data_IF_222909326733
#
_entry.id   IF_222909326733
#
_cell.length_a   1.000
_cell.length_b   1.000
_cell.length_c   1.000
_cell.angle_alpha   90.00
_cell.angle_beta   90.00
_cell.angle_gamma   90.00
#
_symmetry.space_group_name_H-M   'P 1'
#
loop_
_entity.id
_entity.type
_entity.pdbx_description
1 polymer ?
#
# COMPACT_ATOMS: atom_id res chain seq x y z
N UNK A 1 -5.11 4.81 24.14
CA UNK A 1 -5.49 3.61 23.53
C UNK A 1 -6.94 3.85 23.59
N UNK A 2 -7.97 3.97 22.19
CA UNK A 2 -8.75 4.12 21.92
C UNK A 2 -10.05 2.98 22.32
N UNK A 3 -11.13 2.55 22.88
CA UNK A 3 -11.50 1.98 23.50
C UNK A 3 -11.97 0.52 21.92
N UNK A 4 -11.71 -0.32 21.58
CA UNK A 4 -12.13 -1.09 20.56
C UNK A 4 -13.75 -0.84 19.97
N UNK A 5 -13.70 0.13 18.62
CA UNK A 5 -14.82 0.32 18.51
C UNK A 5 -16.28 -0.49 18.63
N UNK A 6 -17.30 -0.96 19.21
CA UNK A 6 -18.32 -1.84 18.99
C UNK A 6 -18.42 -2.35 17.91
N UNK A 7 -18.40 -3.04 17.45
CA UNK A 7 -18.79 -3.68 15.90
C UNK A 7 -19.96 -4.00 15.83
N UNK A 8 -21.28 -3.45 15.83
CA UNK A 8 -22.70 -3.74 15.95
C UNK A 8 -23.08 -5.42 15.15
N UNK A 9 -23.57 -5.90 15.96
CA UNK A 9 -24.41 -7.15 14.90
C UNK A 9 -25.95 -6.55 15.23
N UNK A 10 -26.50 -6.66 14.32
CA UNK A 10 -27.58 -6.21 14.17
C UNK A 10 -28.74 -7.55 13.68
N UNK A 11 -30.11 -7.13 13.72
CA UNK A 11 -31.06 -8.05 12.67
C UNK A 11 -31.05 -9.31 13.68
N UNK A 12 -31.07 -9.28 15.04
CA UNK A 12 -30.89 -10.76 16.05
C UNK A 12 -29.56 -11.48 15.34
N UNK A 13 -28.43 -10.87 15.34
CA UNK A 13 -27.29 -11.90 15.01
C UNK A 13 -26.48 -11.72 13.62
N UNK A 14 -27.37 -11.95 12.57
CA UNK A 14 -27.48 -12.32 11.17
C UNK A 14 -26.84 -11.58 10.29
N UNK A 15 -26.69 -10.10 10.81
CA UNK A 15 -25.92 -8.75 10.61
C UNK A 15 -24.60 -8.22 10.93
N UNK A 16 -23.48 -8.50 10.62
CA UNK A 16 -22.52 -7.52 11.25
C UNK A 16 -22.05 -6.40 10.24
N UNK A 17 -22.02 -5.42 10.83
CA UNK A 17 -21.51 -4.01 10.27
C UNK A 17 -20.72 -3.46 10.55
N UNK A 18 -19.38 -3.58 9.58
CA UNK A 18 -18.33 -2.57 9.72
C UNK A 18 -18.31 -1.00 9.42
N UNK A 19 -17.91 -0.11 10.53
CA UNK A 19 -18.36 1.27 10.07
C UNK A 19 -16.83 1.69 10.54
N UNK A 20 -16.29 2.96 9.38
CA UNK A 20 -14.84 3.69 9.68
C UNK A 20 -14.06 2.51 9.39
N UNK A 21 -13.80 1.63 8.55
CA UNK A 21 -13.48 0.74 9.11
C UNK A 21 -11.74 0.83 8.69
N UNK A 22 -10.60 0.30 9.40
CA UNK A 22 -9.33 0.77 9.46
C UNK A 22 -8.38 -0.57 9.37
N UNK A 23 -7.41 -0.80 8.95
CA UNK A 23 -6.36 -1.94 8.38
C UNK A 23 -6.42 -2.46 9.76
N UNK A 24 -6.29 -2.60 11.16
CA UNK A 24 -6.12 -3.43 12.08
C UNK A 24 -7.77 -4.32 11.80
N UNK A 25 -8.59 -3.76 11.19
CA UNK A 25 -9.82 -4.53 10.71
C UNK A 25 -9.92 -5.82 9.78
N UNK A 26 -8.43 -5.80 9.05
CA UNK A 26 -8.46 -6.81 8.05
C UNK A 26 -8.36 -8.47 8.71
N UNK A 27 -8.58 -8.95 8.05
CA UNK A 27 -8.56 -10.35 8.30
C UNK A 27 -9.62 -10.98 8.00
N UNK A 28 -10.01 -12.60 8.40
CA UNK A 28 -10.87 -13.56 8.48
C UNK A 28 -12.26 -13.34 9.66
N UNK A 29 -13.34 -13.40 8.95
CA UNK A 29 -14.58 -13.35 9.65
C UNK A 29 -15.34 -14.58 9.59
N UNK A 30 -15.86 -14.99 10.51
CA UNK A 30 -16.50 -16.29 10.94
C UNK A 30 -18.02 -16.31 11.25
N UNK A 31 -18.69 -16.89 10.16
CA UNK A 31 -20.22 -16.87 10.87
C UNK A 31 -20.76 -18.22 11.06
N UNK A 32 -21.05 -18.68 12.29
CA UNK A 32 -21.01 -19.84 13.15
C UNK A 32 -23.25 -19.80 13.42
N UNK A 33 -24.02 -20.49 12.63
CA UNK A 33 -24.79 -20.83 13.08
C UNK A 33 -25.56 -22.16 13.62
N UNK A 34 -25.98 -22.65 14.84
CA UNK A 34 -26.29 -23.59 15.58
C UNK A 34 -27.24 -23.69 16.04
N UNK A 35 -28.32 -25.19 16.41
CA UNK A 35 -29.39 -25.18 16.72
C UNK A 35 -29.67 -26.65 17.24
N UNK A 36 -30.38 -27.25 18.06
CA UNK A 36 -30.36 -28.27 19.08
C UNK A 36 -30.04 -29.51 17.33
N UNK A 37 -30.23 -29.33 16.70
CA UNK A 37 -29.75 -30.77 15.70
C UNK A 37 -28.78 -30.89 14.79
N UNK A 38 -27.96 -29.30 14.72
CA UNK A 38 -26.36 -29.08 14.27
C UNK A 38 -25.97 -27.73 14.06
N UNK A 39 -24.87 -27.60 13.84
CA UNK A 39 -23.81 -26.46 13.41
C UNK A 39 -23.89 -26.27 11.74
N UNK A 40 -23.54 -25.06 11.35
CA UNK A 40 -22.61 -24.74 10.08
C UNK A 40 -22.41 -23.66 10.30
N UNK A 41 -20.96 -23.36 9.59
CA UNK A 41 -20.28 -22.13 9.62
C UNK A 41 -19.99 -22.00 8.39
N UNK A 42 -19.86 -20.76 7.95
CA UNK A 42 -18.86 -20.34 6.84
C UNK A 42 -18.22 -18.49 6.63
N UNK A 43 -16.93 -19.15 5.86
CA UNK A 43 -15.76 -17.91 6.28
C UNK A 43 -15.91 -16.72 5.41
N UNK A 44 -15.47 -15.39 5.70
CA UNK A 44 -14.91 -14.67 4.52
C UNK A 44 -13.86 -13.78 4.73
N UNK A 45 -13.31 -13.10 3.96
CA UNK A 45 -11.79 -13.00 4.08
C UNK A 45 -12.16 -11.41 4.09
N UNK A 46 -12.21 -10.08 4.84
CA UNK A 46 -12.07 -8.63 4.51
C UNK A 46 -10.36 -8.17 4.17
N UNK A 47 -10.16 -7.80 2.95
CA UNK A 47 -9.46 -7.10 2.54
C UNK A 47 -9.55 -5.72 2.63
N UNK A 48 -8.66 -4.73 2.94
CA UNK A 48 -8.52 -3.44 2.84
C UNK A 48 -7.79 -2.75 2.32
N UNK A 49 -8.22 -2.16 1.70
CA UNK A 49 -7.49 -1.04 0.37
C UNK A 49 -7.24 -0.10 0.91
N UNK A 50 -6.51 0.98 -0.18
CA UNK A 50 -6.09 2.68 0.14
C UNK A 50 -5.86 2.98 -1.21
N UNK A 51 -6.12 4.36 -1.74
CA UNK A 51 -5.89 4.87 -2.92
C UNK A 51 -4.23 5.37 -2.66
N UNK A 52 -3.75 5.50 -4.09
CA UNK A 52 -2.05 5.91 -3.89
C UNK A 52 -2.46 7.57 -3.68
N UNK A 53 -1.68 7.73 -2.62
CA UNK A 53 -1.38 9.10 -2.10
C UNK A 53 0.10 9.75 -2.14
N UNK A 54 0.43 10.96 -2.06
CA UNK A 54 1.69 11.30 -2.40
C UNK A 54 2.15 12.09 -0.86
N UNK A 55 3.00 11.29 -0.28
CA UNK A 55 3.30 11.75 1.23
C UNK A 55 4.75 13.02 0.95
N UNK A 56 5.52 13.06 0.06
CA UNK A 56 6.68 13.92 -0.31
C UNK A 56 5.99 15.81 -0.67
N UNK A 57 6.01 16.65 0.48
CA UNK A 57 5.87 18.04 -0.52
C UNK A 57 6.03 18.19 -1.62
N UNK A 58 5.46 18.43 -2.99
CA UNK A 58 5.42 19.43 -3.77
C UNK A 58 5.83 20.34 -4.02
N UNK A 59 7.37 20.76 -3.26
CA UNK A 59 7.85 22.19 -3.11
C UNK A 59 8.97 22.05 -4.42
N UNK A 60 8.91 23.81 -4.54
CA UNK A 60 10.13 24.27 -5.59
C UNK A 60 11.56 23.73 -5.22
N UNK A 61 12.13 22.86 -6.13
CA UNK A 61 13.55 22.66 -5.13
C UNK A 61 14.55 23.70 -6.50
N UNK A 62 15.48 24.46 -5.22
CA UNK A 62 16.76 25.48 -6.07
C UNK A 62 17.66 24.57 -5.51
N UNK A 63 18.28 24.26 -6.64
CA UNK A 63 20.13 24.04 -6.45
C UNK A 63 20.83 24.87 -7.30
N UNK A 64 22.04 24.32 -7.27
CA UNK A 64 23.01 25.18 -7.69
C UNK A 64 23.56 24.25 -8.59
N UNK A 65 24.27 25.23 -9.67
CA UNK A 65 24.77 24.06 -10.72
C UNK A 65 25.65 23.40 -10.44
N UNK A 66 26.48 22.30 -11.18
CA UNK A 66 26.94 21.33 -10.64
C UNK A 66 27.04 20.11 -9.44
N UNK A 67 26.15 20.82 -8.54
CA UNK A 67 25.64 20.03 -7.28
C UNK A 67 24.63 19.27 -7.65
N UNK A 68 24.78 17.60 -7.21
CA UNK A 68 23.72 16.62 -7.00
C UNK A 68 22.96 16.62 -6.12
N UNK A 69 21.41 16.38 -6.67
CA UNK A 69 20.10 16.60 -6.31
C UNK A 69 19.88 15.57 -6.42
N UNK A 70 19.16 15.05 -5.20
CA UNK A 70 17.63 13.91 -4.83
C UNK A 70 16.41 14.47 -5.00
N UNK A 71 15.25 14.16 -5.76
CA UNK A 71 14.02 14.22 -5.55
C UNK A 71 13.69 13.00 -5.37
N UNK A 72 12.67 12.98 -3.95
CA UNK A 72 11.65 11.89 -3.63
C UNK A 72 10.25 11.84 -3.78
N UNK A 73 9.90 10.63 -4.43
CA UNK A 73 8.49 10.81 -4.21
C UNK A 73 7.88 9.27 -3.47
N UNK A 74 7.75 9.73 -2.20
CA UNK A 74 7.14 8.61 -0.91
C UNK A 74 5.24 8.96 -1.36
N UNK A 75 4.92 7.45 -2.16
CA UNK A 75 3.82 7.23 -2.06
C UNK A 75 3.30 5.83 -0.66
N UNK A 76 1.84 6.23 -0.20
CA UNK A 76 1.17 5.24 0.23
C UNK A 76 0.23 4.70 -0.68
N UNK A 77 -0.62 3.58 -0.49
CA UNK A 77 -1.51 2.92 -0.98
C UNK A 77 -1.54 1.17 -0.85
N UNK A 78 -2.85 0.70 -0.92
CA UNK A 78 -2.86 -0.50 -1.09
C UNK A 78 -3.74 -1.31 -1.82
N UNK A 79 -3.11 -2.12 -3.08
CA UNK A 79 -1.91 -2.78 -3.31
C UNK A 79 -0.81 -1.47 -3.06
N UNK A 80 0.33 -1.62 -2.81
CA UNK A 80 1.88 -0.99 -3.01
C UNK A 80 1.60 -0.11 -4.24
N UNK A 81 1.44 1.38 -4.66
CA UNK A 81 1.22 2.23 -6.02
C UNK A 81 2.75 1.76 -6.74
N UNK A 82 2.16 1.89 -8.14
CA UNK A 82 3.47 2.27 -9.14
C UNK A 82 3.88 3.81 -9.43
N UNK A 83 5.43 3.98 -8.81
CA UNK A 83 5.83 5.61 -9.15
C UNK A 83 6.25 5.45 -10.59
N UNK A 84 5.98 6.49 -11.19
CA UNK A 84 6.52 7.22 -12.86
C UNK A 84 7.09 8.34 -12.93
N UNK A 85 8.27 8.26 -12.99
CA UNK A 85 9.15 10.01 -13.30
C UNK A 85 8.54 10.42 -14.53
N UNK A 86 8.16 11.75 -14.50
CA UNK A 86 8.42 12.51 -16.00
C UNK A 86 9.27 13.79 -15.70
N UNK A 87 10.01 14.20 -16.86
CA UNK A 87 10.51 15.42 -16.80
C UNK A 87 9.81 16.20 -17.81
N UNK A 88 8.97 17.20 -18.27
CA UNK A 88 8.20 17.98 -18.68
C UNK A 88 7.66 16.90 -19.89
N UNK A 89 6.76 16.30 -19.26
CA UNK A 89 5.47 15.25 -19.21
C UNK A 89 6.28 14.28 -20.19
N UNK A 90 7.39 14.14 -20.25
CA UNK A 90 7.93 12.93 -21.60
C UNK A 90 8.89 12.01 -20.18
N UNK A 91 8.75 10.36 -19.86
CA UNK A 91 9.02 9.92 -19.14
C UNK A 91 10.49 9.66 -18.97
N UNK A 92 10.71 9.99 -17.43
CA UNK A 92 11.97 9.88 -17.16
C UNK A 92 12.36 8.66 -16.57
N UNK A 93 13.40 7.93 -17.61
CA UNK A 93 13.90 6.73 -17.09
C UNK A 93 15.50 6.68 -17.09
N UNK A 94 15.65 5.59 -15.89
CA UNK A 94 17.38 5.56 -15.56
C UNK A 94 18.36 5.47 -16.87
N UNK A 95 17.67 5.29 -18.17
CA UNK A 95 18.78 5.10 -19.43
C UNK A 95 18.98 6.94 -19.53
N UNK A 96 17.67 7.56 -19.62
CA UNK A 96 17.91 9.15 -20.09
C UNK A 96 19.18 9.95 -18.34
N UNK A 97 19.64 8.99 -17.27
CA UNK A 97 20.51 9.40 -16.28
C UNK A 97 21.75 9.73 -16.54
N UNK A 98 22.24 8.82 -18.06
CA UNK A 98 23.54 8.58 -18.07
C UNK A 98 23.77 9.68 -19.29
N UNK A 99 23.47 10.60 -20.20
CA UNK A 99 23.47 11.05 -21.35
C UNK A 99 23.98 12.68 -20.70
N UNK A 100 24.51 13.07 -19.53
CA UNK A 100 24.97 14.03 -18.85
C UNK A 100 26.43 13.27 -18.73
N UNK A 101 27.40 14.08 -19.43
CA UNK A 101 28.61 13.77 -19.18
C UNK A 101 29.14 14.31 -17.71
N UNK A 102 28.67 14.55 -16.75
CA UNK A 102 29.09 15.01 -15.44
C UNK A 102 28.23 14.18 -14.05
N UNK A 103 27.75 13.00 -14.18
CA UNK A 103 28.08 12.98 -12.72
C UNK A 103 28.27 11.63 -12.45
N UNK A 104 28.27 11.43 -10.96
CA UNK A 104 28.69 10.00 -9.91
C UNK A 104 27.23 9.45 -10.35
N UNK A 105 27.54 8.23 -9.82
CA UNK A 105 26.32 7.09 -9.94
C UNK A 105 25.41 7.18 -8.65
N UNK A 106 24.14 6.99 -9.08
CA UNK A 106 23.49 6.49 -7.99
C UNK A 106 23.04 5.57 -7.23
N UNK A 107 23.25 5.53 -5.89
CA UNK A 107 23.04 4.49 -4.88
C UNK A 107 21.49 4.49 -4.94
N UNK A 108 21.00 3.40 -6.00
CA UNK A 108 19.69 2.47 -5.53
C UNK A 108 19.36 2.08 -4.40
N UNK A 109 19.29 2.40 -3.23
CA UNK A 109 18.87 1.27 -2.38
C UNK A 109 17.53 0.45 -2.63
N UNK A 110 17.85 -0.43 -3.26
CA UNK A 110 16.56 -2.18 -3.06
C UNK A 110 16.76 -2.46 -1.65
N UNK A 111 15.38 -2.27 -0.85
CA UNK A 111 14.66 -3.08 -0.12
C UNK A 111 14.65 -4.27 -0.24
N UNK A 112 15.56 -5.20 0.09
CA UNK A 112 14.98 -6.99 -0.06
C UNK A 112 13.90 -7.12 1.22
N UNK A 113 12.31 -6.98 0.15
CA UNK A 113 11.28 -7.19 0.83
C UNK A 113 10.53 -8.64 -0.05
N UNK A 114 10.86 -10.33 0.09
CA UNK A 114 10.27 -11.10 -0.51
C UNK A 114 10.69 -11.37 -1.69
N UNK A 115 11.48 -12.02 -2.00
CA UNK A 115 11.79 -13.18 -2.95
C UNK A 115 11.10 -14.19 -2.17
N UNK A 116 9.63 -14.32 -3.20
CA UNK A 116 9.07 -15.79 -2.58
C UNK A 116 8.35 -16.08 -3.95
N UNK A 117 8.87 -16.88 -4.79
CA UNK A 117 8.27 -17.52 -5.69
C UNK A 117 8.95 -18.55 -5.74
N UNK A 118 9.23 -19.81 -4.70
CA UNK A 118 8.77 -21.29 -5.09
C UNK A 118 8.06 -21.77 -5.80
N UNK A 119 7.72 -21.63 -7.61
CA UNK A 119 7.28 -22.51 -8.63
C UNK A 119 8.10 -23.75 -8.92
N UNK A 120 7.71 -24.42 -7.74
CA UNK A 120 7.83 -26.46 -7.88
C UNK A 120 7.79 -26.45 -9.35
N UNK A 121 8.55 -27.28 -10.19
CA UNK A 121 8.55 -28.24 -10.89
C UNK A 121 9.15 -29.41 -10.08
#
# INVERSE_FOLDING_TARGET
>A
MSPINRIPVLQNGTVLRLLGVQSSQEGRYSCTASNKVGRAEADTFLQITAPPRIITPSDELKVIAGHGQTIRCEVSGTPSPRVEWLKNNKKFDAAMAQASSNLHYIHFRFELSSFSRMKTL
#
